data_IF_553928885875
#
_entry.id   IF_553928885875
#
_cell.length_a   1.000
_cell.length_b   1.000
_cell.length_c   1.000
_cell.angle_alpha   90.00
_cell.angle_beta   90.00
_cell.angle_gamma   90.00
#
_symmetry.space_group_name_H-M   'P 1'
#
loop_
_entity.id
_entity.type
_entity.pdbx_description
1 polymer ?
#
# COMPACT_ATOMS: atom_id res chain seq x y z
N UNK A 1 1.93 11.62 4.84
CA UNK A 1 1.57 10.18 3.89
C UNK A 1 0.88 8.90 4.33
N UNK A 2 0.51 8.72 3.94
CA UNK A 2 -0.91 7.29 4.16
C UNK A 2 -0.44 5.93 3.18
N UNK A 3 -0.26 4.66 4.39
CA UNK A 3 -0.75 3.65 3.55
C UNK A 3 -1.72 2.99 3.73
N UNK A 4 -2.81 2.74 3.36
CA UNK A 4 -3.85 2.11 3.26
C UNK A 4 -3.43 0.68 3.04
N UNK A 5 -4.43 -0.28 4.27
CA UNK A 5 -4.09 -1.42 4.34
C UNK A 5 -5.51 -2.03 3.46
N UNK A 6 -5.80 -3.45 2.60
CA UNK A 6 -6.28 -3.62 2.08
C UNK A 6 -6.77 -5.14 2.44
N UNK A 7 -7.81 -5.93 2.34
CA UNK A 7 -8.11 -7.51 2.77
C UNK A 7 -7.41 -8.17 1.62
N UNK A 8 -6.97 -9.38 2.50
CA UNK A 8 -6.37 -10.41 1.34
C UNK A 8 -7.27 -11.52 1.74
N UNK A 9 -7.50 -11.94 -0.02
CA UNK A 9 -7.92 -13.06 -0.44
C UNK A 9 -7.34 -14.31 -0.02
N UNK A 10 -5.97 -14.32 0.21
CA UNK A 10 -4.61 -15.17 0.12
C UNK A 10 -4.34 -15.43 1.41
N UNK A 11 -3.54 -16.17 1.39
CA UNK A 11 -1.88 -16.55 2.66
C UNK A 11 -1.44 -14.98 2.76
N UNK A 12 -1.56 -14.19 3.83
CA UNK A 12 -0.47 -13.36 4.19
C UNK A 12 0.80 -13.62 3.52
N UNK A 13 2.29 -12.67 3.59
CA UNK A 13 3.02 -12.68 2.70
C UNK A 13 3.77 -13.86 3.68
N UNK A 14 4.48 -14.81 3.24
CA UNK A 14 5.46 -15.69 4.40
C UNK A 14 4.31 -16.66 5.05
N UNK A 15 2.46 -16.80 4.65
CA UNK A 15 2.36 -17.63 5.10
C UNK A 15 2.39 -18.95 4.04
N UNK A 16 2.48 -20.38 4.41
CA UNK A 16 1.99 -21.31 4.09
C UNK A 16 0.54 -21.95 3.71
N UNK A 17 0.11 -22.13 2.44
CA UNK A 17 -1.42 -22.92 2.01
C UNK A 17 -2.09 -23.33 3.33
N UNK A 18 -1.19 -24.43 4.34
CA UNK A 18 -1.56 -25.18 5.09
C UNK A 18 -1.86 -24.33 6.19
N UNK A 19 -0.76 -23.34 6.54
CA UNK A 19 -0.68 -22.79 7.72
C UNK A 19 -1.88 -21.65 7.81
N UNK A 20 -2.41 -20.90 6.42
CA UNK A 20 -4.08 -20.43 6.03
C UNK A 20 -5.30 -21.30 6.45
N UNK A 21 -4.94 -22.45 6.45
CA UNK A 21 -6.25 -23.04 6.09
C UNK A 21 -6.41 -23.45 7.71
N UNK A 22 -5.53 -23.91 8.15
CA UNK A 22 -5.30 -24.15 9.67
C UNK A 22 -5.94 -23.20 10.32
N UNK A 23 -5.39 -21.84 10.24
CA UNK A 23 -5.61 -20.44 10.74
C UNK A 23 -6.91 -20.16 10.37
N UNK A 24 -7.51 -20.38 9.52
CA UNK A 24 -9.08 -20.17 9.33
C UNK A 24 -9.98 -21.29 9.99
N UNK A 25 -9.67 -22.51 9.97
CA UNK A 25 -9.87 -23.59 10.68
C UNK A 25 -10.75 -23.26 12.39
N UNK A 26 -8.98 -23.21 13.10
CA UNK A 26 -8.91 -22.76 14.51
C UNK A 26 -9.35 -21.35 14.73
N UNK A 27 -10.33 -20.86 13.84
CA UNK A 27 -10.25 -19.33 14.03
C UNK A 27 -9.24 -18.63 14.69
N UNK A 28 -8.15 -18.45 14.27
CA UNK A 28 -7.17 -17.73 14.88
C UNK A 28 -7.24 -16.18 14.79
N UNK A 29 -6.83 -15.44 16.02
CA UNK A 29 -7.31 -13.85 15.83
C UNK A 29 -6.28 -13.70 14.52
N UNK A 30 -7.28 -12.70 13.44
CA UNK A 30 -6.42 -12.41 12.30
C UNK A 30 -6.72 -12.85 11.24
N UNK A 31 -7.18 -14.45 11.37
CA UNK A 31 -7.22 -15.41 10.38
C UNK A 31 -8.38 -14.62 8.94
N UNK A 32 -9.44 -13.82 9.25
CA UNK A 32 -9.99 -13.32 8.84
C UNK A 32 -9.56 -12.63 7.35
N UNK A 33 -8.52 -11.80 7.49
CA UNK A 33 -7.52 -11.43 6.47
C UNK A 33 -8.53 -9.79 5.85
N UNK A 34 -8.82 -9.15 6.87
CA UNK A 34 -9.51 -7.96 7.01
C UNK A 34 -9.02 -6.85 6.56
N UNK A 35 -8.87 -5.74 6.29
CA UNK A 35 -7.81 -4.91 6.44
C UNK A 35 -6.90 -3.95 7.38
N UNK A 36 -8.22 -4.71 8.96
CA UNK A 36 -7.81 -4.46 10.27
C UNK A 36 -7.10 -5.22 10.21
N UNK A 37 -7.05 -6.69 9.91
CA UNK A 37 -6.53 -7.55 10.61
C UNK A 37 -4.98 -7.39 9.72
N UNK A 38 -4.86 -7.09 8.40
CA UNK A 38 -3.36 -6.47 7.92
C UNK A 38 -2.77 -5.02 8.58
N UNK A 39 -3.78 -4.58 9.14
CA UNK A 39 -3.14 -2.95 10.23
C UNK A 39 -2.51 -3.82 11.80
N UNK A 40 -3.35 -4.72 12.02
CA UNK A 40 -2.69 -5.11 13.39
C UNK A 40 -1.48 -5.92 13.06
N UNK A 41 -1.46 -6.99 12.01
CA UNK A 41 0.33 -7.37 11.39
C UNK A 41 1.15 -6.69 11.35
N UNK A 42 0.73 -5.39 10.89
CA UNK A 42 1.89 -4.17 10.18
C UNK A 42 2.25 -3.71 11.87
N UNK A 43 1.33 -3.41 12.25
CA UNK A 43 1.99 -2.91 13.54
C UNK A 43 2.09 -4.14 14.94
N UNK A 44 2.27 -4.97 14.90
CA UNK A 44 3.00 -6.28 15.57
C UNK A 44 4.05 -6.30 14.94
N UNK A 45 4.27 -7.14 13.54
CA UNK A 45 5.52 -7.17 12.89
C UNK A 45 6.78 -5.98 12.51
N UNK A 46 6.35 -4.63 12.88
CA UNK A 46 6.66 -3.34 12.50
C UNK A 46 7.01 -3.52 11.18
N UNK A 47 6.14 -4.07 10.34
CA UNK A 47 6.93 -4.66 8.83
C UNK A 47 5.42 -4.07 7.97
N UNK A 48 5.87 -2.98 6.80
CA UNK A 48 5.03 -2.86 5.78
C UNK A 48 5.52 -3.93 4.32
N UNK A 49 4.97 -5.18 4.37
CA UNK A 49 5.38 -6.00 3.28
C UNK A 49 4.82 -5.42 1.59
N UNK A 50 5.80 -5.25 0.85
CA UNK A 50 5.97 -4.92 -0.10
C UNK A 50 5.61 -5.70 -1.40
N UNK A 51 4.42 -5.47 -2.19
CA UNK A 51 3.79 -5.80 -3.38
C UNK A 51 4.57 -5.42 -4.92
N UNK A 52 4.37 -6.49 -5.76
CA UNK A 52 4.70 -6.52 -6.78
C UNK A 52 3.64 -6.48 -7.87
N UNK A 53 2.16 -7.06 -7.38
CA UNK A 53 0.96 -6.91 -8.19
C UNK A 53 0.19 -6.24 -9.02
N UNK A 54 0.87 -4.62 -8.93
CA UNK A 54 0.24 -3.62 -9.65
C UNK A 54 1.41 -2.99 -10.20
N UNK A 55 2.13 -3.10 -10.57
CA UNK A 55 3.77 -2.25 -10.55
C UNK A 55 4.10 -2.67 -11.72
N UNK A 56 4.26 -1.55 -13.26
CA UNK A 56 5.35 -2.00 -14.01
C UNK A 56 6.40 -2.57 -13.68
N UNK A 57 7.01 -3.53 -14.44
CA UNK A 57 8.32 -4.50 -14.14
C UNK A 57 8.10 -5.16 -12.67
N UNK A 58 7.45 -4.92 -12.17
CA UNK A 58 6.90 -6.22 -11.11
C UNK A 58 8.26 -5.62 -10.17
N UNK A 59 8.33 -4.83 -9.66
CA UNK A 59 9.07 -3.98 -8.27
C UNK A 59 8.53 -4.07 -7.25
N UNK A 60 8.95 -4.62 -5.95
CA UNK A 60 8.08 -4.76 -4.62
C UNK A 60 8.08 -3.50 -3.99
N UNK A 61 7.39 -2.63 -3.81
CA UNK A 61 7.15 -1.35 -3.53
C UNK A 61 5.99 -1.15 -2.68
N UNK A 62 6.18 -0.48 -1.31
CA UNK A 62 4.90 -0.40 -0.57
C UNK A 62 4.57 0.80 -1.11
N UNK A 63 3.25 1.02 -2.01
CA UNK A 63 2.68 2.53 -1.85
C UNK A 63 2.27 3.39 -0.97
N UNK A 64 2.42 4.53 -0.92
CA UNK A 64 1.25 5.62 0.15
C UNK A 64 0.87 6.40 -0.76
N UNK A 65 0.13 7.60 -0.31
CA UNK A 65 -0.70 8.81 -0.69
C UNK A 65 -0.35 9.98 0.27
N UNK A 66 -0.48 10.78 -0.41
CA UNK A 66 -0.17 12.25 0.36
C UNK A 66 -1.64 12.70 0.52
N UNK A 67 -2.69 12.13 -0.46
CA UNK A 67 -4.18 12.63 0.76
C UNK A 67 -4.48 12.55 1.93
N UNK A 68 -5.03 12.92 2.10
CA UNK A 68 -5.84 13.10 3.54
C UNK A 68 -6.57 11.53 3.19
N UNK A 69 -6.73 10.91 4.69
CA UNK A 69 -7.65 9.56 4.69
C UNK A 69 -9.32 10.54 4.43
N UNK A 70 -9.99 10.92 4.90
CA UNK A 70 -11.13 11.96 4.04
C UNK A 70 -11.08 12.05 2.71
N UNK A 71 -10.42 12.51 2.33
CA UNK A 71 -10.16 12.75 0.89
C UNK A 71 -10.30 11.33 0.26
N UNK A 72 -9.61 10.21 0.54
CA UNK A 72 -9.76 8.90 0.06
C UNK A 72 -11.03 8.17 0.27
N UNK A 73 -11.58 8.69 1.12
CA UNK A 73 -12.77 7.82 1.38
C UNK A 73 -14.26 8.22 1.15
N UNK A 74 -14.08 9.84 0.14
CA UNK A 74 -14.88 10.01 -0.66
C UNK A 74 -14.39 9.72 -2.19
N UNK A 75 -13.27 9.23 -2.43
CA UNK A 75 -13.20 8.59 -4.26
C UNK A 75 -12.96 6.93 -3.76
N UNK A 76 -13.80 6.37 -2.93
CA UNK A 76 -13.95 5.09 -2.32
C UNK A 76 -14.31 4.72 -3.61
N UNK A 77 -14.25 3.26 -4.40
CA UNK A 77 -15.11 2.71 -6.03
C UNK A 77 -14.83 1.27 -5.37
N UNK A 78 -15.75 0.61 -5.88
CA UNK A 78 -15.39 -0.91 -6.46
C UNK A 78 -14.46 -1.11 -7.64
N UNK A 79 -13.68 -1.93 -7.48
CA UNK A 79 -12.68 -1.83 -8.99
C UNK A 79 -13.55 -3.28 -9.09
N UNK A 80 -14.39 -3.47 -10.19
CA UNK A 80 -15.06 -4.47 -10.78
C UNK A 80 -13.57 -5.69 -11.48
N UNK A 81 -12.42 -5.06 -11.97
CA UNK A 81 -11.58 -5.55 -12.64
C UNK A 81 -10.40 -6.36 -11.61
N UNK A 82 -10.51 -6.48 -10.43
CA UNK A 82 -9.75 -6.39 -9.08
C UNK A 82 -10.68 -6.94 -8.17
N UNK A 83 -11.78 -7.08 -7.97
CA UNK A 83 -12.60 -7.91 -7.19
C UNK A 83 -12.75 -6.90 -5.80
N UNK A 84 -11.79 -6.04 -5.56
CA UNK A 84 -11.87 -5.29 -3.97
C UNK A 84 -12.32 -3.56 -4.44
N UNK A 85 -12.54 -2.92 -3.35
CA UNK A 85 -12.82 -1.55 -2.88
C UNK A 85 -11.01 -1.30 -3.40
N UNK A 86 -10.53 0.33 -3.65
CA UNK A 86 -9.93 1.00 -3.82
C UNK A 86 -8.86 1.18 -2.67
N UNK A 87 -10.12 1.61 -1.60
CA UNK A 87 -9.41 2.06 -0.05
C UNK A 87 -10.56 1.08 0.51
N UNK A 88 -9.81 0.59 1.75
CA UNK A 88 -10.63 0.17 2.75
C UNK A 88 -10.64 1.25 4.11
N UNK A 89 -11.10 0.99 5.21
CA UNK A 89 -10.76 2.48 6.39
C UNK A 89 -9.99 2.30 7.59
N UNK A 90 -8.83 1.42 6.59
CA UNK A 90 -7.28 1.39 8.08
C UNK A 90 -6.72 1.64 6.91
N UNK A 91 -5.86 2.48 7.90
CA UNK A 91 -3.90 2.84 7.28
C UNK A 91 -3.16 3.37 8.51
N UNK A 92 -1.93 3.42 8.15
CA UNK A 92 -0.87 3.98 8.84
C UNK A 92 -0.34 5.40 7.77
N UNK A 93 -0.05 6.34 8.74
CA UNK A 93 0.54 7.15 8.61
C UNK A 93 2.02 7.78 8.93
N UNK A 94 3.16 8.26 8.25
CA UNK A 94 3.99 8.47 9.05
C UNK A 94 4.08 9.94 8.29
N UNK A 95 4.76 11.46 9.08
CA UNK A 95 5.53 12.68 8.30
C UNK A 95 5.83 12.22 7.04
N UNK A 96 5.57 13.82 6.09
CA UNK A 96 6.42 13.01 4.78
C UNK A 96 8.07 13.88 4.99
N UNK A 97 8.38 13.85 5.93
CA UNK A 97 10.00 14.57 5.91
C UNK A 97 10.19 12.96 6.44
N UNK A 98 9.82 12.39 7.15
CA UNK A 98 10.07 10.81 7.79
C UNK A 98 10.11 10.13 6.35
N UNK A 99 9.21 10.36 6.05
CA UNK A 99 8.54 9.15 4.98
C UNK A 99 9.84 9.29 3.64
N UNK A 100 10.53 10.77 3.11
CA UNK A 100 11.73 11.22 2.39
C UNK A 100 13.15 10.51 2.74
N UNK A 101 13.04 10.41 4.17
CA UNK A 101 14.64 10.35 5.00
C UNK A 101 14.62 8.53 4.94
N UNK A 102 13.09 8.10 5.17
CA UNK A 102 13.39 6.48 4.60
C UNK A 102 13.32 6.01 3.27
N UNK A 103 13.58 6.70 2.75
CA UNK A 103 13.49 6.39 1.13
C UNK A 103 12.44 6.70 0.45
N UNK A 104 11.20 7.10 1.22
CA UNK A 104 9.94 7.38 -0.08
C UNK A 104 9.73 8.49 -1.14
N UNK A 105 9.75 8.39 -1.66
CA UNK A 105 9.44 9.21 -2.95
C UNK A 105 8.02 9.18 -3.73
N UNK A 106 7.91 10.56 -4.52
CA UNK A 106 6.78 10.47 -5.29
C UNK A 106 6.61 9.62 -6.20
N UNK A 107 5.92 9.37 -7.25
CA UNK A 107 5.81 8.63 -8.08
C UNK A 107 6.00 9.56 -8.98
N UNK A 108 6.49 9.06 -10.31
CA UNK A 108 6.80 10.03 -11.82
C UNK A 108 5.27 9.59 -12.51
N UNK A 109 4.24 10.27 -12.91
CA UNK A 109 3.29 10.15 -13.81
C UNK A 109 3.45 10.56 -15.09
N UNK A 110 3.57 9.53 -15.87
CA UNK A 110 4.29 9.76 -17.46
C UNK A 110 3.48 8.79 -18.48
N UNK A 111 3.68 9.45 -19.42
CA UNK A 111 3.29 8.41 -21.00
C UNK A 111 4.10 6.74 -21.21
N UNK A 112 3.59 5.83 -21.32
CA UNK A 112 4.14 4.60 -21.74
C UNK A 112 5.75 4.90 -22.52
N UNK A 113 5.54 5.88 -23.55
CA UNK A 113 6.65 6.31 -23.93
C UNK A 113 8.11 6.97 -23.93
N UNK A 114 7.63 7.75 -22.36
CA UNK A 114 8.46 8.18 -21.34
C UNK A 114 9.27 7.39 -20.31
N UNK A 115 8.49 5.90 -20.64
CA UNK A 115 9.06 4.99 -19.58
C UNK A 115 10.65 4.46 -20.03
N UNK A 116 11.03 4.74 -21.43
CA UNK A 116 12.35 4.27 -22.15
C UNK A 116 13.52 4.78 -21.11
N UNK A 117 13.04 6.73 -21.24
CA UNK A 117 13.80 6.96 -20.88
C UNK A 117 14.59 7.37 -19.50
N UNK A 118 13.21 6.74 -18.10
CA UNK A 118 13.50 6.44 -16.71
C UNK A 118 14.88 5.62 -16.24
N UNK A 119 15.63 5.64 -16.00
CA UNK A 119 16.93 5.34 -15.02
C UNK A 119 16.31 4.01 -14.63
N UNK A 120 16.90 2.78 -14.56
CA UNK A 120 16.20 1.67 -13.79
C UNK A 120 16.44 1.54 -12.64
N UNK A 121 17.08 2.28 -11.68
CA UNK A 121 16.64 2.16 -10.26
C UNK A 121 15.55 3.44 -9.74
N UNK A 122 14.99 4.14 -10.63
CA UNK A 122 14.03 5.10 -10.90
C UNK A 122 12.37 4.33 -11.42
N UNK A 123 12.67 3.01 -12.01
CA UNK A 123 11.46 2.91 -13.10
C UNK A 123 10.41 2.56 -12.13
N UNK A 124 10.62 1.95 -10.78
CA UNK A 124 9.50 1.90 -9.34
C UNK A 124 8.67 2.99 -9.31
N UNK A 125 9.23 4.21 -9.43
CA UNK A 125 8.62 5.34 -9.53
C UNK A 125 7.13 6.13 -10.59
N UNK A 126 7.39 4.94 -11.60
CA UNK A 126 6.76 5.22 -12.89
C UNK A 126 5.04 4.72 -12.76
N UNK A 127 4.53 5.90 -12.76
CA UNK A 127 2.95 5.32 -12.76
C UNK A 127 2.14 6.05 -14.29
N UNK A 128 1.86 5.16 -14.68
CA UNK A 128 1.01 5.50 -16.23
C UNK A 128 0.09 6.58 -16.31
N UNK A 129 0.27 7.47 -16.98
CA UNK A 129 -0.62 8.70 -17.00
C UNK A 129 -1.02 8.90 -18.20
N UNK A 130 -1.81 9.05 -18.91
CA UNK A 130 -2.73 9.33 -20.23
C UNK A 130 -4.22 9.85 -20.00
N UNK A 131 -4.12 10.93 -19.74
CA UNK A 131 -5.39 11.82 -19.56
C UNK A 131 -5.99 11.99 -20.51
N UNK A 132 -7.59 11.98 -20.63
CA UNK A 132 -8.21 12.09 -19.57
C UNK A 132 -8.49 10.41 -19.18
N UNK A 133 -8.32 9.33 -19.88
CA UNK A 133 -9.03 7.80 -19.92
C UNK A 133 -7.78 7.14 -18.64
N UNK A 134 -6.93 7.80 -18.15
CA UNK A 134 -6.09 6.87 -16.74
C UNK A 134 -5.25 8.62 -16.77
N UNK A 135 -6.01 8.83 -15.59
CA UNK A 135 -5.44 9.99 -14.42
C UNK A 135 -5.58 9.19 -12.90
N UNK A 136 -4.48 9.05 -12.48
CA UNK A 136 -4.45 8.78 -11.35
C UNK A 136 -3.36 9.97 -10.15
N UNK A 137 -3.77 10.96 -10.81
CA UNK A 137 -2.63 11.85 -9.89
C UNK A 137 -3.45 12.53 -9.25
N UNK A 138 -4.77 12.50 -8.61
CA UNK A 138 -5.53 13.04 -7.90
C UNK A 138 -4.99 11.96 -6.67
N UNK A 139 -4.72 10.84 -6.57
CA UNK A 139 -3.72 9.85 -5.77
C UNK A 139 -2.60 10.45 -5.02
N UNK A 140 -2.14 11.52 -5.68
CA UNK A 140 -0.74 11.88 -5.40
C UNK A 140 -0.02 10.42 -4.15
N UNK A 141 0.36 9.32 -5.32
CA UNK A 141 0.91 8.37 -4.41
C UNK A 141 2.66 8.54 -4.54
N UNK A 142 3.00 7.50 -3.77
CA UNK A 142 4.57 7.86 -3.45
C UNK A 142 4.79 6.21 -2.97
N UNK A 143 5.95 6.08 -3.16
CA UNK A 143 6.41 4.78 -2.89
C UNK A 143 7.53 4.52 -2.30
N UNK A 144 7.86 3.14 -1.60
CA UNK A 144 9.02 3.18 -1.45
C UNK A 144 9.47 1.58 -1.58
N UNK A 145 11.10 1.01 -2.38
CA UNK A 145 11.34 0.36 -2.83
C UNK A 145 11.84 -0.75 -2.07
N UNK A 146 10.95 -2.21 -1.70
CA UNK A 146 11.02 -3.21 -0.84
C UNK A 146 10.27 -2.94 0.85
N UNK A 147 9.91 -3.84 1.22
CA UNK A 147 9.04 -3.66 2.46
C UNK A 147 9.70 -3.05 3.44
N UNK A 148 9.18 -1.81 4.09
CA UNK A 148 9.22 -0.94 4.81
C UNK A 148 9.08 -1.25 6.53
N UNK A 149 10.72 -1.28 7.12
CA UNK A 149 10.50 -1.64 8.72
C UNK A 149 10.79 -0.31 9.24
N UNK A 150 9.06 -0.61 9.64
CA UNK A 150 8.77 0.85 10.81
C UNK A 150 9.43 0.57 12.05
N UNK A 151 10.38 -0.42 12.55
CA UNK A 151 11.12 -0.41 13.97
C UNK A 151 12.16 0.78 13.63
N UNK A 152 12.28 1.47 12.50
CA UNK A 152 13.57 2.45 12.69
C UNK A 152 12.76 4.01 12.65
N UNK A 153 11.12 3.86 12.89
CA UNK A 153 10.24 5.36 12.90
C UNK A 153 10.35 5.21 14.31
N UNK A 154 10.30 6.75 14.78
CA UNK A 154 9.30 6.28 16.03
C UNK A 154 8.24 6.38 16.13
N UNK A 155 7.77 5.63 17.46
CA UNK A 155 6.37 5.33 17.39
C UNK A 155 5.45 6.59 17.51
N UNK A 156 6.04 7.82 18.03
CA UNK A 156 5.29 8.82 18.06
C UNK A 156 5.16 9.49 16.61
N UNK A 157 5.28 9.17 15.75
CA UNK A 157 6.22 9.49 14.25
C UNK A 157 4.99 8.67 13.44
N UNK A 158 4.43 7.56 14.15
CA UNK A 158 3.54 6.27 13.37
C UNK A 158 1.99 7.01 14.17
N UNK A 159 0.95 7.22 12.92
CA UNK A 159 -0.37 7.59 13.31
C UNK A 159 -1.06 6.47 12.25
N UNK A 160 -2.14 6.01 12.58
CA UNK A 160 -3.00 5.05 12.34
C UNK A 160 -4.04 5.81 12.29
N UNK A 161 -5.06 5.40 11.33
CA UNK A 161 -6.60 5.72 10.53
C UNK A 161 -7.56 4.68 10.60
N UNK A 162 -8.73 4.49 11.50
CA UNK A 162 -9.56 3.79 11.37
C UNK A 162 -11.32 4.30 11.42
N UNK A 163 -11.61 4.56 10.28
CA UNK A 163 -13.03 4.97 10.65
C UNK A 163 -14.16 3.94 11.65
N UNK A 164 -14.79 4.61 12.30
CA UNK A 164 -15.58 3.86 12.76
C UNK A 164 -16.80 3.72 11.77
N UNK A 165 -16.91 2.43 12.38
CA UNK A 165 -18.43 1.75 11.64
C UNK A 165 -19.27 2.23 11.90
#
# INVERSE_FOLDING_TARGET
IWHFTKRSTCPWPGQSLDEYFESLIDNEPGSSHSALDALNRILQEKCIRASKKLIKGKYPVVCFTACSPKKLMGMKQYRAALLRWNYEPFGIGIPIEIAKSVGIKPVKYLSPEQYSGIKPEERFLYQKHLPPEIDYSAEQEWRHLGDLNLSNISNKDIFTYCENF
#
